data_IF_126357506572
#
_entry.id   IF_126357506572
#
_cell.length_a   1.000
_cell.length_b   1.000
_cell.length_c   1.000
_cell.angle_alpha   90.00
_cell.angle_beta   90.00
_cell.angle_gamma   90.00
#
_symmetry.space_group_name_H-M   'P 1'
#
loop_
_entity.id
_entity.type
_entity.pdbx_description
1 polymer ?
#
# COMPACT_ATOMS: atom_id res chain seq x y z
N UNK A 1 12.40 1.44 -13.99
CA UNK A 1 12.21 0.47 -14.90
C UNK A 1 12.37 -1.24 -15.56
N UNK A 2 13.33 -1.38 -14.19
CA UNK A 2 13.29 -3.06 -14.46
C UNK A 2 12.49 -3.82 -13.67
N UNK A 3 11.24 -3.00 -12.91
CA UNK A 3 10.29 -3.88 -12.05
C UNK A 3 8.95 -3.77 -12.77
N UNK A 4 8.99 -3.32 -14.53
CA UNK A 4 8.13 -3.16 -15.51
C UNK A 4 8.63 -4.40 -16.27
N UNK A 5 9.67 -5.03 -16.48
CA UNK A 5 9.80 -5.97 -17.41
C UNK A 5 9.33 -7.67 -17.37
N UNK A 6 9.27 -7.88 -16.15
CA UNK A 6 9.26 -9.12 -15.09
C UNK A 6 7.66 -9.48 -15.58
N UNK A 7 6.82 -8.21 -16.02
CA UNK A 7 5.35 -8.76 -16.08
C UNK A 7 5.14 -9.13 -17.58
N UNK A 8 5.45 -9.29 -18.51
CA UNK A 8 5.32 -8.99 -19.62
C UNK A 8 5.12 -10.25 -20.29
N UNK A 9 5.42 -11.46 -19.94
CA UNK A 9 5.46 -12.73 -21.03
C UNK A 9 5.19 -13.95 -20.10
N UNK A 10 3.76 -13.81 -20.41
CA UNK A 10 2.33 -15.28 -20.89
C UNK A 10 0.74 -14.54 -20.62
N UNK A 11 0.15 -15.19 -21.45
CA UNK A 11 -1.33 -14.94 -21.83
C UNK A 11 -2.32 -15.07 -20.77
N UNK A 12 -2.21 -15.17 -19.48
CA UNK A 12 -2.77 -14.52 -18.43
C UNK A 12 -3.25 -12.93 -17.85
N UNK A 13 -2.24 -12.45 -18.85
CA UNK A 13 -1.84 -11.12 -19.09
C UNK A 13 -3.09 -10.14 -19.11
N UNK A 14 -4.46 -10.57 -19.21
CA UNK A 14 -5.87 -9.73 -19.21
C UNK A 14 -6.15 -9.55 -17.95
N UNK A 15 -6.28 -10.34 -16.83
CA UNK A 15 -6.91 -9.81 -15.57
C UNK A 15 -6.05 -9.08 -15.01
N UNK A 16 -5.00 -9.45 -14.53
CA UNK A 16 -3.72 -8.71 -14.16
C UNK A 16 -3.65 -7.21 -14.27
N UNK A 17 -3.89 -7.13 -15.70
CA UNK A 17 -3.87 -5.34 -16.30
C UNK A 17 -4.63 -4.75 -15.81
N UNK A 18 -6.20 -5.08 -15.55
CA UNK A 18 -7.04 -4.57 -14.72
C UNK A 18 -7.19 -4.09 -12.99
N UNK A 19 -6.63 -5.21 -12.41
CA UNK A 19 -5.83 -4.59 -11.08
C UNK A 19 -4.81 -3.90 -10.86
N UNK A 20 -3.80 -4.26 -11.53
CA UNK A 20 -2.41 -3.10 -11.36
C UNK A 20 -2.96 -1.78 -11.98
N UNK A 21 -4.06 -1.83 -13.05
CA UNK A 21 -4.34 -0.39 -13.80
C UNK A 21 -5.17 0.60 -12.77
N UNK A 22 -5.86 -0.32 -12.13
CA UNK A 22 -6.32 0.05 -11.41
C UNK A 22 -5.90 1.11 -9.92
N UNK A 23 -4.97 0.22 -9.15
CA UNK A 23 -4.33 0.58 -8.39
C UNK A 23 -3.46 1.60 -8.26
N UNK A 24 -3.17 1.87 -10.04
CA UNK A 24 -2.18 2.92 -10.20
C UNK A 24 -2.88 4.12 -9.95
N UNK A 25 -3.87 4.39 -11.01
CA UNK A 25 -4.99 5.25 -10.74
C UNK A 25 -5.36 5.94 -9.81
N UNK A 26 -6.22 4.97 -8.54
CA UNK A 26 -6.06 5.68 -7.37
C UNK A 26 -5.32 6.09 -6.67
N UNK A 27 -4.03 5.27 -6.65
CA UNK A 27 -2.45 5.85 -6.10
C UNK A 27 -2.17 7.49 -6.69
N UNK A 28 -2.56 7.70 -7.82
CA UNK A 28 -2.26 8.72 -8.58
C UNK A 28 -3.55 9.95 -8.25
N UNK A 29 -4.74 9.31 -8.06
CA UNK A 29 -5.50 10.39 -7.46
C UNK A 29 -5.37 10.75 -5.90
N UNK A 30 -4.90 9.41 -5.41
CA UNK A 30 -4.55 10.13 -3.86
C UNK A 30 -2.69 10.93 -3.74
N UNK A 31 -2.45 11.22 -4.47
CA UNK A 31 -1.19 11.91 -4.69
C UNK A 31 -1.67 13.47 -4.56
N UNK A 32 -2.69 13.54 -5.57
CA UNK A 32 -3.26 14.63 -5.85
C UNK A 32 -3.99 15.21 -4.77
N UNK A 33 -4.79 14.40 -4.21
CA UNK A 33 -5.93 14.48 -2.78
C UNK A 33 -4.77 15.38 -1.83
N UNK A 34 -3.57 14.52 -1.75
CA UNK A 34 -2.78 14.62 -0.83
C UNK A 34 -2.20 15.82 -1.32
N UNK A 35 -1.92 16.36 -2.71
CA UNK A 35 -1.27 18.33 -3.15
C UNK A 35 -2.56 18.75 -2.54
N UNK A 36 -3.63 18.71 -2.81
CA UNK A 36 -4.38 19.96 -2.75
C UNK A 36 -4.89 20.23 -1.20
N UNK A 37 -5.12 18.70 -0.49
CA UNK A 37 -4.29 18.97 0.89
C UNK A 37 -3.48 20.11 1.72
N UNK A 38 -2.71 19.71 1.25
CA UNK A 38 -1.40 20.23 1.73
C UNK A 38 -1.56 21.66 1.07
N UNK A 39 -1.79 22.47 0.33
CA UNK A 39 -2.10 23.95 -0.14
C UNK A 39 -3.30 24.60 1.06
N UNK A 40 -4.62 23.74 1.06
CA UNK A 40 -5.92 24.36 1.77
C UNK A 40 -5.76 24.08 3.47
N UNK A 41 -4.79 23.06 3.56
CA UNK A 41 -5.15 22.68 5.01
C UNK A 41 -4.41 23.06 5.98
N UNK A 42 -4.94 24.28 7.29
CA UNK A 42 -4.60 25.16 8.19
C UNK A 42 -5.10 24.10 9.16
N UNK A 43 -3.93 23.76 10.13
CA UNK A 43 -4.28 23.08 11.55
C UNK A 43 -4.83 23.88 12.06
N UNK A 44 -6.13 23.46 12.78
CA UNK A 44 -6.64 24.34 13.75
C UNK A 44 -6.09 24.11 15.18
N UNK A 45 -4.95 25.01 15.68
CA UNK A 45 -3.87 24.73 16.79
C UNK A 45 -5.16 24.48 18.20
N UNK A 46 -5.87 23.91 18.32
CA UNK A 46 -6.96 23.83 19.67
C UNK A 46 -6.68 22.29 20.00
N UNK A 47 -6.09 22.05 21.04
CA UNK A 47 -6.36 20.86 21.68
C UNK A 47 -7.09 19.74 21.25
N UNK A 48 -7.15 18.77 21.73
CA UNK A 48 -8.16 17.97 21.12
C UNK A 48 -8.88 17.65 19.64
N UNK A 49 -9.41 18.94 19.46
CA UNK A 49 -10.01 19.03 18.32
C UNK A 49 -8.96 19.12 16.55
N UNK A 50 -8.06 19.27 17.30
CA UNK A 50 -6.60 18.61 15.92
C UNK A 50 -6.66 17.38 15.81
N UNK A 51 -6.56 16.70 17.08
CA UNK A 51 -5.90 15.27 16.97
C UNK A 51 -7.57 14.52 16.46
N UNK A 52 -8.82 15.00 16.92
CA UNK A 52 -9.48 14.61 16.17
C UNK A 52 -9.80 14.81 14.55
N UNK A 53 -9.22 15.85 13.87
CA UNK A 53 -9.52 16.23 12.92
C UNK A 53 -8.16 15.56 12.04
N UNK A 54 -6.90 15.01 12.58
CA UNK A 54 -5.54 15.06 11.89
C UNK A 54 -6.34 13.20 12.09
N UNK A 55 -7.01 12.91 13.01
CA UNK A 55 -7.19 11.03 12.70
C UNK A 55 -8.35 11.21 11.46
N UNK A 56 -9.19 11.49 11.51
CA UNK A 56 -10.35 11.66 10.42
C UNK A 56 -9.51 11.62 8.90
N UNK A 57 -8.55 12.95 9.08
CA UNK A 57 -7.46 12.85 7.25
C UNK A 57 -6.73 11.63 7.36
N UNK A 58 -6.23 11.21 7.97
CA UNK A 58 -5.66 9.97 8.37
C UNK A 58 -6.38 8.71 7.72
N UNK A 59 -7.07 8.34 9.00
CA UNK A 59 -7.97 6.99 8.29
C UNK A 59 -8.77 6.95 7.14
N UNK A 60 -9.84 8.15 7.37
CA UNK A 60 -11.12 8.38 6.22
C UNK A 60 -10.67 8.27 5.10
N UNK A 61 -9.92 8.75 4.20
CA UNK A 61 -9.34 8.31 2.85
C UNK A 61 -8.55 7.03 2.99
N UNK A 62 -7.99 6.68 3.70
CA UNK A 62 -7.41 4.87 3.80
C UNK A 62 -8.27 4.19 4.01
N UNK A 63 -9.14 4.46 4.36
CA UNK A 63 -10.45 3.64 4.57
C UNK A 63 -11.55 3.43 3.59
N UNK A 64 -11.71 4.65 2.81
CA UNK A 64 -12.44 4.91 1.30
C UNK A 64 -11.59 4.24 0.28
N UNK A 65 -10.68 3.99 0.16
CA UNK A 65 -9.32 3.65 -0.50
C UNK A 65 -9.36 2.40 -0.45
N UNK A 66 -9.24 1.67 0.98
CA UNK A 66 -9.43 0.43 0.68
C UNK A 66 -10.60 -0.64 0.25
N UNK A 67 -11.54 0.48 0.80
CA UNK A 67 -13.43 -0.29 0.69
C UNK A 67 -13.49 -0.32 -0.91
N UNK A 68 -13.07 0.88 -1.47
CA UNK A 68 -13.04 0.92 -2.37
C UNK A 68 -12.53 0.12 -4.06
N UNK A 69 -10.92 -0.16 -3.21
CA UNK A 69 -10.47 -1.51 -3.53
C UNK A 69 -10.79 -2.64 -3.70
N UNK A 70 -11.63 -3.04 -2.27
CA UNK A 70 -11.55 -4.55 -1.80
C UNK A 70 -13.50 -4.62 -3.30
N UNK A 71 -13.81 -3.44 -3.51
CA UNK A 71 -15.17 -3.66 -3.96
C UNK A 71 -14.72 -4.33 -5.69
N UNK A 72 -13.93 -3.16 -6.00
CA UNK A 72 -13.41 -3.25 -7.39
C UNK A 72 -12.86 -4.61 -7.71
N UNK A 73 -12.00 -5.36 -6.54
CA UNK A 73 -11.10 -6.45 -6.62
C UNK A 73 -12.14 -7.87 -6.29
N UNK A 74 -12.69 -7.54 -5.64
CA UNK A 74 -13.99 -8.84 -4.85
C UNK A 74 -12.79 -9.93 -4.58
N UNK A 75 -11.74 -9.59 -3.93
CA UNK A 75 -11.31 -10.82 -3.11
C UNK A 75 -11.47 -12.22 -2.98
N UNK A 76 -12.46 -12.01 -2.07
CA UNK A 76 -13.31 -13.35 -1.70
C UNK A 76 -14.16 -13.83 -2.54
N UNK A 77 -14.39 -13.12 -4.00
CA UNK A 77 -14.18 -14.69 -4.61
C UNK A 77 -13.62 -15.09 -5.45
N UNK A 78 -12.65 -14.98 -5.19
CA UNK A 78 -11.44 -16.00 -5.95
C UNK A 78 -11.16 -17.01 -5.27
N UNK A 79 -10.54 -18.44 -6.02
CA UNK A 79 -9.90 -19.48 -5.13
C UNK A 79 -9.00 -19.00 -4.13
N UNK A 80 -9.10 -19.73 -2.70
CA UNK A 80 -8.45 -19.64 -1.80
C UNK A 80 -6.73 -18.98 -1.81
N UNK A 81 -6.39 -19.97 -2.59
CA UNK A 81 -4.83 -19.04 -3.03
C UNK A 81 -5.02 -17.72 -3.65
N UNK A 82 -5.34 -17.47 -4.61
CA UNK A 82 -5.22 -15.86 -4.97
C UNK A 82 -5.68 -15.04 -4.35
N UNK A 83 -7.03 -15.12 -2.98
CA UNK A 83 -7.25 -14.33 -2.15
C UNK A 83 -6.15 -13.68 -1.13
N UNK A 84 -4.99 -14.35 -1.08
CA UNK A 84 -3.83 -13.78 -0.37
C UNK A 84 -3.26 -12.08 -1.47
N UNK A 85 -2.91 -12.44 -2.62
CA UNK A 85 -2.39 -11.57 -3.56
C UNK A 85 -3.24 -10.17 -3.72
N UNK A 86 -4.79 -10.73 -3.96
CA UNK A 86 -5.80 -9.79 -4.18
C UNK A 86 -5.71 -9.07 -3.30
N UNK A 87 -5.70 -9.69 -1.93
CA UNK A 87 -6.16 -8.52 -0.70
C UNK A 87 -4.72 -7.62 -0.62
N UNK A 88 -3.36 -8.10 -0.70
CA UNK A 88 -2.22 -7.46 -0.37
C UNK A 88 -2.18 -6.17 -1.64
N UNK A 89 -2.91 -6.86 -2.76
CA UNK A 89 -2.78 -5.45 -3.95
C UNK A 89 -3.87 -4.54 -3.37
N UNK A 90 -5.09 -4.55 -2.36
CA UNK A 90 -6.14 -3.76 -2.01
C UNK A 90 -5.12 -3.08 -1.36
N UNK A 91 -4.69 -3.07 -0.27
CA UNK A 91 -3.67 -2.60 1.03
C UNK A 91 -2.91 -1.57 0.12
N UNK A 92 -2.28 -1.72 -1.17
CA UNK A 92 -1.36 -0.32 -1.53
C UNK A 92 -1.82 0.96 -1.45
N UNK A 93 -3.25 1.06 -2.17
CA UNK A 93 -3.59 2.72 -2.37
C UNK A 93 -3.87 2.87 -0.70
N UNK A 94 -4.34 2.14 0.17
CA UNK A 94 -4.57 2.79 2.11
C UNK A 94 -3.38 2.59 2.70
N UNK A 95 -1.83 2.27 2.22
CA UNK A 95 -0.65 2.60 2.57
C UNK A 95 0.05 3.40 2.33
N UNK A 96 -0.18 3.70 0.93
CA UNK A 96 0.57 4.88 0.05
C UNK A 96 -0.20 5.83 0.94
N UNK A 97 -1.34 6.27 1.42
CA UNK A 97 -1.38 7.58 1.96
C UNK A 97 -1.41 7.89 3.03
N UNK A 98 -1.63 6.92 4.31
CA UNK A 98 -1.14 6.63 5.75
C UNK A 98 0.75 6.98 5.10
N UNK A 99 1.41 6.77 4.13
CA UNK A 99 3.09 6.89 3.90
C UNK A 99 3.01 8.81 3.73
N UNK A 100 1.98 8.53 2.85
CA UNK A 100 2.63 10.35 2.78
C UNK A 100 2.11 11.28 3.80
N UNK A 101 1.31 11.05 4.41
CA UNK A 101 0.77 11.84 5.61
C UNK A 101 2.08 11.87 6.80
N UNK A 102 2.92 10.52 7.05
CA UNK A 102 3.73 10.36 8.12
C UNK A 102 4.88 11.11 7.02
N UNK A 103 5.19 10.76 5.78
CA UNK A 103 6.39 11.52 5.42
C UNK A 103 6.73 13.17 5.20
N UNK A 104 5.36 13.76 5.11
CA UNK A 104 5.10 15.08 5.15
C UNK A 104 5.40 15.61 7.18
N UNK A 105 4.74 14.86 7.67
CA UNK A 105 5.18 14.71 9.30
C UNK A 105 4.58 16.45 9.75
N UNK A 106 3.45 17.24 9.12
CA UNK A 106 2.77 18.02 9.83
C UNK A 106 1.77 17.84 10.04
N UNK A 107 1.06 16.91 9.45
CA UNK A 107 -0.43 16.11 9.89
C UNK A 107 0.20 15.11 11.08
N UNK A 108 1.04 15.06 11.50
CA UNK A 108 1.79 14.27 12.76
C UNK A 108 2.01 15.06 13.77
N UNK A 109 2.74 16.29 13.57
CA UNK A 109 2.74 17.34 14.37
C UNK A 109 1.98 18.05 14.64
N UNK A 110 0.69 18.53 14.08
CA UNK A 110 -0.70 19.10 13.99
C UNK A 110 -1.52 18.36 15.66
N UNK A 111 -1.28 17.25 14.91
CA UNK A 111 -2.34 16.10 15.63
C UNK A 111 -1.92 15.80 17.36
N UNK A 112 -0.35 15.41 17.09
CA UNK A 112 0.36 15.98 18.84
C UNK A 112 0.47 17.07 19.20
N UNK A 113 0.26 18.23 18.76
CA UNK A 113 0.32 19.33 19.62
C UNK A 113 -0.90 19.69 20.54
N UNK A 114 -0.55 19.76 21.53
CA UNK A 114 -1.64 19.99 22.94
C UNK A 114 -1.65 21.20 23.63
N UNK A 115 -1.22 22.03 22.96
CA UNK A 115 -1.38 23.61 23.14
C UNK A 115 -2.52 24.63 22.41
N UNK A 116 -2.58 25.61 22.72
CA UNK A 116 -3.31 26.63 21.65
C UNK A 116 -2.23 27.17 21.29
N UNK A 117 -3.05 27.72 19.64
CA UNK A 117 -1.71 28.63 19.02
C UNK A 117 -2.52 28.70 17.61
N UNK A 118 -1.40 29.95 16.72
CA UNK A 118 -1.58 30.27 15.45
C UNK A 118 -0.83 29.01 14.96
N UNK A 119 -1.22 28.61 13.70
CA UNK A 119 -0.57 27.60 12.53
C UNK A 119 0.40 28.32 11.67
N UNK A 120 1.55 28.64 11.79
CA UNK A 120 2.24 29.41 11.01
C UNK A 120 3.46 28.63 10.27
N UNK A 121 4.09 29.22 9.06
CA UNK A 121 5.09 28.60 8.39
C UNK A 121 6.27 29.23 9.46
N UNK A 122 7.70 28.42 9.55
CA UNK A 122 8.47 28.91 10.44
C UNK A 122 9.54 29.06 8.86
N UNK A 123 10.36 30.43 8.47
CA UNK A 123 10.87 30.82 7.43
C UNK A 123 12.08 30.31 7.56
N UNK A 124 12.97 29.95 8.08
CA UNK A 124 14.16 29.36 8.88
C UNK A 124 14.22 28.12 8.24
N UNK A 125 13.16 27.44 9.06
CA UNK A 125 12.97 25.97 8.91
C UNK A 125 12.33 25.01 7.41
N UNK A 126 11.72 26.02 7.07
CA UNK A 126 10.30 25.77 6.11
C UNK A 126 9.32 24.44 6.83
N UNK A 127 9.10 24.75 8.19
CA UNK A 127 8.68 23.55 8.65
C UNK A 127 7.33 24.32 9.36
N UNK A 128 6.14 23.98 8.55
CA UNK A 128 4.65 24.39 9.70
C UNK A 128 4.20 23.96 10.86
N UNK A 129 4.14 24.69 11.66
CA UNK A 129 3.93 24.43 13.01
C UNK A 129 2.57 25.15 13.94
N UNK A 130 2.58 25.20 14.75
CA UNK A 130 1.56 25.57 15.69
C UNK A 130 2.10 26.51 16.74
N UNK A 131 2.33 27.65 16.58
CA UNK A 131 2.99 28.78 17.37
C UNK A 131 2.01 29.17 18.69
N UNK A 132 2.27 28.86 19.89
CA UNK A 132 1.71 29.39 20.87
C UNK A 132 1.05 30.20 21.26
N UNK A 133 0.31 31.43 21.62
CA UNK A 133 -0.55 32.71 21.74
C UNK A 133 -1.14 32.89 23.29
N UNK A 134 -0.75 31.99 24.27
CA UNK A 134 -1.72 32.28 25.23
C UNK A 134 -0.41 31.94 26.66
N UNK A 135 0.46 31.47 26.37
CA UNK A 135 0.56 31.23 27.77
C UNK A 135 2.24 32.14 27.84
N UNK A 136 2.26 32.86 28.86
CA UNK A 136 3.51 33.88 29.02
C UNK A 136 4.49 33.17 28.11
N UNK A 137 5.00 34.10 27.05
CA UNK A 137 5.94 34.11 26.01
C UNK A 137 7.45 34.13 27.09
N UNK A 138 7.60 32.87 27.58
CA UNK A 138 8.61 32.76 28.21
C UNK A 138 9.84 32.07 26.86
N UNK A 139 10.48 32.98 26.65
CA UNK A 139 10.85 32.54 25.12
C UNK A 139 11.43 30.81 25.04
N UNK A 140 12.15 30.26 26.01
CA UNK A 140 11.84 29.11 26.58
C UNK A 140 10.97 27.99 26.14
N UNK A 141 9.79 28.37 26.71
CA UNK A 141 8.45 27.56 26.30
C UNK A 141 8.44 26.95 24.44
N UNK A 142 8.45 28.42 24.29
CA UNK A 142 8.32 28.39 22.58
C UNK A 142 9.56 27.90 22.59
N UNK A 143 10.53 27.84 22.62
CA UNK A 143 11.64 27.13 21.52
C UNK A 143 11.60 25.37 22.12
N UNK A 144 11.51 25.24 23.39
CA UNK A 144 11.12 23.69 23.75
C UNK A 144 9.85 23.07 23.23
N UNK A 145 9.13 23.73 22.70
CA UNK A 145 7.56 23.36 21.45
C UNK A 145 7.75 23.45 20.80
N UNK A 146 9.01 24.13 19.97
CA UNK A 146 9.02 24.36 18.26
C UNK A 146 10.46 22.92 18.28
N UNK A 147 11.44 22.42 19.16
CA UNK A 147 12.27 21.54 18.98
C UNK A 147 11.18 20.42 19.61
N UNK A 148 10.61 20.35 19.92
CA UNK A 148 9.32 18.75 20.40
C UNK A 148 8.72 19.30 18.93
N UNK A 149 8.20 19.81 18.18
CA UNK A 149 7.83 19.93 16.61
C UNK A 149 8.59 19.04 15.28
N UNK A 150 10.02 20.06 15.72
CA UNK A 150 10.81 19.16 15.04
C UNK A 150 11.26 18.04 15.02
N UNK A 151 11.36 17.47 16.59
CA UNK A 151 11.54 16.14 16.72
C UNK A 151 10.43 15.06 16.34
N UNK A 152 9.20 15.43 16.57
CA UNK A 152 7.74 14.82 16.01
C UNK A 152 7.81 14.43 14.54
N UNK A 153 8.26 15.72 14.02
CA UNK A 153 8.49 15.92 12.58
C UNK A 153 9.33 14.62 12.11
N UNK A 154 10.64 14.76 12.64
CA UNK A 154 11.75 13.69 12.85
C UNK A 154 11.45 12.16 12.45
N UNK A 155 11.06 12.22 13.57
CA UNK A 155 10.30 10.54 14.02
C UNK A 155 9.09 10.12 13.11
N UNK A 156 8.26 11.11 12.68
CA UNK A 156 6.83 11.09 11.64
C UNK A 156 7.72 10.43 10.05
N UNK A 157 8.53 11.09 9.69
CA UNK A 157 9.57 11.03 8.44
C UNK A 157 10.21 9.60 8.56
N UNK A 158 10.98 9.65 10.13
CA UNK A 158 11.63 8.20 9.99
C UNK A 158 11.02 6.93 9.97
N UNK A 159 9.62 6.66 10.50
CA UNK A 159 8.84 5.80 10.64
C UNK A 159 8.25 5.35 9.76
N UNK A 160 7.71 6.87 8.57
CA UNK A 160 7.55 6.66 7.08
C UNK A 160 8.16 5.73 6.72
N UNK A 161 9.74 6.00 6.63
CA UNK A 161 10.14 5.26 5.69
C UNK A 161 10.58 3.75 6.23
N UNK A 162 11.06 3.47 7.15
CA UNK A 162 10.87 2.22 8.54
C UNK A 162 9.74 1.29 7.34
N UNK A 163 8.26 1.81 8.05
CA UNK A 163 7.45 1.35 7.48
C UNK A 163 7.19 1.11 5.88
N UNK A 164 7.98 1.91 5.07
CA UNK A 164 7.94 1.80 3.52
C UNK A 164 8.94 0.60 3.37
N UNK A 165 9.81 0.94 3.98
CA UNK A 165 11.48 -0.59 3.90
C UNK A 165 10.82 -2.24 4.32
N UNK A 166 9.95 -1.85 5.40
CA UNK A 166 9.18 -3.17 6.10
C UNK A 166 8.30 -3.38 5.19
N UNK A 167 7.47 -3.14 4.52
CA UNK A 167 5.70 -3.37 3.42
C UNK A 167 6.77 -3.42 2.53
N UNK A 168 8.11 -2.78 1.59
CA UNK A 168 8.61 -3.35 0.41
C UNK A 168 9.65 -4.81 0.42
N UNK A 169 10.13 -5.42 1.93
CA UNK A 169 10.37 -6.70 2.22
C UNK A 169 9.56 -7.84 2.22
N UNK A 170 8.66 -7.04 2.90
CA UNK A 170 7.42 -8.48 3.40
C UNK A 170 6.30 -8.57 1.37
N UNK A 171 5.90 -7.91 1.25
CA UNK A 171 5.59 -8.06 -0.49
C UNK A 171 6.33 -8.34 -1.10
N UNK A 172 7.88 -7.88 -0.97
CA UNK A 172 8.90 -8.90 -1.83
C UNK A 172 8.72 -10.76 -1.41
N UNK A 173 8.92 -10.74 -0.52
CA UNK A 173 9.37 -12.10 -0.03
C UNK A 173 7.72 -12.72 0.16
N UNK A 174 6.81 -12.55 0.21
CA UNK A 174 5.30 -13.09 -0.22
C UNK A 174 4.85 -13.01 -1.39
N UNK A 175 5.07 -12.13 -2.87
CA UNK A 175 5.59 -12.29 -4.13
C UNK A 175 6.64 -13.65 -4.85
N UNK A 176 7.62 -13.76 -3.69
CA UNK A 176 8.62 -14.30 -4.20
C UNK A 176 8.24 -15.80 -3.74
N UNK A 177 7.87 -16.02 -3.04
CA UNK A 177 7.18 -17.33 -1.69
C UNK A 177 6.21 -17.75 -2.99
N UNK A 178 5.24 -16.90 -3.23
CA UNK A 178 4.37 -17.27 -3.78
C UNK A 178 4.96 -17.98 -5.44
N UNK A 179 5.35 -17.07 -6.12
CA UNK A 179 6.66 -17.51 -7.62
C UNK A 179 7.15 -18.88 -7.02
N UNK A 180 7.73 -19.26 -6.58
CA UNK A 180 8.31 -20.78 -5.62
C UNK A 180 7.38 -21.28 -5.57
N UNK A 181 6.46 -21.20 -4.93
CA UNK A 181 5.52 -22.07 -4.72
C UNK A 181 4.67 -22.87 -6.20
N UNK A 182 4.21 -21.58 -6.57
CA UNK A 182 3.45 -21.74 -8.37
C UNK A 182 4.51 -22.56 -8.95
N UNK A 183 5.63 -22.62 -9.19
CA UNK A 183 6.48 -23.76 -9.97
C UNK A 183 6.35 -24.74 -9.42
N UNK A 184 6.52 -24.94 -8.17
CA UNK A 184 6.91 -26.15 -7.52
C UNK A 184 6.12 -27.28 -8.11
N UNK A 185 4.65 -26.38 -8.06
CA UNK A 185 3.09 -27.42 -8.36
C UNK A 185 2.90 -27.78 -9.63
N UNK A 186 3.74 -26.63 -10.50
CA UNK A 186 3.40 -26.84 -11.77
C UNK A 186 4.69 -27.63 -12.41
N UNK A 187 5.28 -28.29 -11.50
CA UNK A 187 6.33 -29.78 -11.75
C UNK A 187 5.73 -30.54 -11.27
N UNK A 188 5.73 -30.52 -9.97
CA UNK A 188 4.91 -31.92 -10.04
C UNK A 188 3.46 -32.39 -11.07
N UNK A 189 2.53 -31.03 -11.30
CA UNK A 189 1.42 -31.50 -12.25
C UNK A 189 2.31 -31.92 -13.63
N UNK A 190 3.28 -31.77 -13.93
CA UNK A 190 4.24 -32.11 -15.47
C UNK A 190 4.75 -33.69 -15.25
N UNK A 191 5.12 -34.00 -13.79
CA UNK A 191 5.40 -35.71 -13.35
C UNK A 191 4.52 -36.30 -12.97
N UNK A 192 3.32 -35.63 -12.36
CA UNK A 192 2.17 -36.88 -12.39
C UNK A 192 1.31 -37.41 -13.26
N UNK A 193 1.69 -36.83 -14.63
CA UNK A 193 1.68 -37.04 -16.03
C UNK A 193 2.12 -38.19 -16.87
N UNK A 194 2.26 -39.32 -16.33
CA UNK A 194 2.78 -40.37 -17.24
C UNK A 194 1.92 -41.40 -17.18
N UNK A 195 1.53 -41.94 -19.00
CA UNK A 195 0.84 -43.22 -18.76
C UNK A 195 -0.32 -43.43 -19.08
N UNK A 196 -1.37 -42.33 -19.60
CA UNK A 196 -2.73 -42.37 -20.15
C UNK A 196 -2.60 -42.01 -21.88
N UNK A 197 -1.83 -41.90 -22.14
CA UNK A 197 -1.62 -41.84 -23.76
C UNK A 197 -0.78 -42.52 -24.42
N UNK A 198 0.05 -43.64 -23.61
CA UNK A 198 1.02 -44.89 -24.25
C UNK A 198 0.23 -45.94 -24.17
N UNK A 199 -0.89 -46.33 -23.62
CA UNK A 199 -1.38 -47.48 -23.73
C UNK A 199 -2.76 -47.91 -24.22
N UNK A 200 -3.55 -46.60 -24.73
CA UNK A 200 -4.73 -46.81 -25.39
C UNK A 200 -4.09 -47.01 -27.08
N UNK A 201 -2.55 -46.92 -27.44
CA UNK A 201 -2.33 -46.86 -28.94
C UNK A 201 -1.84 -48.39 -29.13
N UNK A 202 -1.64 -49.37 -28.22
CA UNK A 202 -0.78 -50.26 -28.22
C UNK A 202 -1.90 -51.44 -28.64
N UNK A 203 -2.82 -51.35 -27.68
CA UNK A 203 -3.82 -52.40 -27.49
C UNK A 203 -5.08 -51.88 -28.68
N UNK A 204 -4.82 -51.07 -29.28
CA UNK A 204 -6.05 -51.13 -30.72
C UNK A 204 -5.29 -51.23 -31.84
N UNK A 205 -3.98 -51.78 -31.93
CA UNK A 205 -3.37 -51.95 -33.33
C UNK A 205 -3.39 -53.46 -33.21
N UNK A 206 -3.51 -54.46 -32.13
CA UNK A 206 -3.62 -55.89 -32.08
C UNK A 206 -4.64 -56.38 -32.48
N UNK A 207 -5.84 -55.49 -32.38
CA UNK A 207 -7.59 -56.26 -32.66
C UNK A 207 -7.97 -56.46 -34.25
N UNK A 208 -7.09 -55.66 -34.75
CA UNK A 208 -7.56 -55.19 -36.23
C UNK A 208 -6.71 -56.36 -37.13
N UNK A 209 -5.49 -56.67 -36.55
CA UNK A 209 -5.16 -57.76 -37.44
C UNK A 209 -5.75 -59.48 -37.38
N UNK A 210 -6.48 -59.96 -36.91
CA UNK A 210 -6.62 -61.17 -36.14
C UNK A 210 -8.09 -61.54 -36.59
N UNK A 211 -8.91 -60.25 -37.26
CA UNK A 211 -10.25 -60.42 -38.23
C UNK A 211 -10.18 -60.29 -39.69
N UNK A 212 -9.13 -60.75 -40.02
CA UNK A 212 -9.10 -61.01 -41.69
C UNK A 212 -8.42 -62.40 -42.29
N UNK A 213 -9.79 -63.50 -41.40
CA UNK A 213 -9.25 -65.07 -42.31
C UNK A 213 -11.08 -65.34 -42.05
#
# INVERSE_FOLDING_TARGET
MVFLELFSNNPEKLERKTGSFSAMHFSFALIGLQKLMDREFSCPCSPGFNAILISFIFFGPALLALTMMIFIQRPCRSSSSHCAGLFLLCLIPPSLWMFLLLFEGEYVACGLSHWEGDYVLDEELQIKWCKPTGVKDTRGNATDLRELTEKITFYSRFSALVLLTFLSVVVTAAVSCWDCRTRYLEHQEKQDKPSHLSESSIYGSEVELQRSV
#
